data_IF_368410894009
#
_entry.id   IF_368410894009
#
_cell.length_a   1.000
_cell.length_b   1.000
_cell.length_c   1.000
_cell.angle_alpha   90.00
_cell.angle_beta   90.00
_cell.angle_gamma   90.00
#
_symmetry.space_group_name_H-M   'P 1'
#
loop_
_entity.id
_entity.type
_entity.pdbx_description
1 polymer ?
#
# COMPACT_ATOMS: atom_id res chain seq x y z
N UNK A 1 0.82 -24.32 -6.95
CA UNK A 1 1.07 -22.54 -6.68
C UNK A 1 2.05 -22.27 -7.40
N UNK A 2 2.35 -21.59 -8.31
CA UNK A 2 3.22 -20.80 -9.08
C UNK A 2 4.47 -20.29 -8.11
N UNK A 3 6.10 -20.43 -8.30
CA UNK A 3 6.85 -19.73 -8.04
C UNK A 3 6.93 -18.09 -8.44
N UNK A 4 7.24 -17.71 -7.53
CA UNK A 4 7.85 -15.75 -8.53
C UNK A 4 9.05 -16.25 -9.19
N UNK A 5 9.73 -16.62 -9.29
CA UNK A 5 10.40 -17.70 -10.45
C UNK A 5 9.53 -17.97 -11.68
N UNK A 6 8.78 -18.93 -11.62
CA UNK A 6 7.78 -18.90 -12.54
C UNK A 6 6.44 -17.97 -13.67
N UNK A 7 6.04 -16.99 -12.41
CA UNK A 7 5.34 -16.02 -12.62
C UNK A 7 6.23 -15.03 -13.57
N UNK A 8 7.80 -15.06 -13.72
CA UNK A 8 8.65 -14.33 -14.41
C UNK A 8 8.56 -14.96 -15.32
N UNK A 9 8.57 -16.31 -15.65
CA UNK A 9 8.83 -16.39 -16.78
C UNK A 9 7.58 -16.57 -17.57
N UNK A 10 6.49 -16.94 -17.15
CA UNK A 10 5.15 -16.59 -17.58
C UNK A 10 5.36 -15.14 -18.56
N UNK A 11 5.49 -14.17 -17.27
CA UNK A 11 5.38 -12.48 -17.51
C UNK A 11 6.24 -12.60 -19.07
N UNK A 12 7.87 -13.00 -18.98
CA UNK A 12 8.31 -12.96 -20.15
C UNK A 12 8.48 -13.95 -21.56
N UNK A 13 7.73 -14.72 -21.70
CA UNK A 13 6.97 -15.50 -22.41
C UNK A 13 5.69 -15.19 -23.27
N UNK A 14 5.16 -14.62 -22.14
CA UNK A 14 3.96 -13.89 -22.68
C UNK A 14 4.23 -12.50 -23.52
N UNK A 15 4.93 -11.47 -23.11
CA UNK A 15 5.54 -10.22 -23.55
C UNK A 15 6.68 -10.57 -24.58
N UNK A 16 7.47 -11.45 -24.51
CA UNK A 16 8.83 -11.22 -25.06
C UNK A 16 9.85 -10.47 -24.54
N UNK A 17 9.33 -9.78 -23.39
CA UNK A 17 10.35 -9.20 -22.61
C UNK A 17 11.42 -10.13 -21.48
N UNK A 18 12.87 -10.42 -22.01
CA UNK A 18 13.94 -11.09 -21.51
C UNK A 18 13.12 -10.89 -19.83
N UNK A 19 13.49 -12.45 -19.16
CA UNK A 19 13.70 -12.28 -17.82
C UNK A 19 15.13 -11.33 -17.38
N UNK A 20 16.25 -11.74 -17.96
CA UNK A 20 17.13 -10.53 -17.65
C UNK A 20 16.42 -8.94 -17.32
N UNK A 21 15.78 -8.51 -18.14
CA UNK A 21 15.50 -7.19 -18.70
C UNK A 21 14.12 -6.80 -17.08
N UNK A 22 13.29 -7.77 -16.96
CA UNK A 22 12.70 -8.13 -15.73
C UNK A 22 13.18 -8.20 -14.56
N UNK A 23 14.44 -8.66 -14.16
CA UNK A 23 14.96 -8.79 -13.01
C UNK A 23 15.98 -7.28 -13.08
N UNK A 24 16.62 -6.99 -13.96
CA UNK A 24 17.54 -6.16 -14.44
C UNK A 24 17.28 -4.42 -13.93
N UNK A 25 18.11 -4.00 -13.78
CA UNK A 25 17.82 -2.55 -13.37
C UNK A 25 17.32 -1.14 -14.31
N UNK A 26 16.99 -1.67 -15.65
CA UNK A 26 16.97 -1.34 -16.80
C UNK A 26 15.42 -0.43 -15.99
N UNK A 27 15.06 0.90 -16.26
CA UNK A 27 13.93 1.75 -16.26
C UNK A 27 13.61 2.11 -17.78
N UNK A 28 13.26 1.21 -18.76
CA UNK A 28 12.74 1.17 -19.98
C UNK A 28 10.95 0.52 -19.43
N UNK A 29 10.00 1.75 -19.70
CA UNK A 29 8.56 1.51 -19.42
C UNK A 29 8.17 0.64 -19.94
N UNK A 30 8.31 -0.30 -20.83
CA UNK A 30 8.22 -1.48 -21.17
C UNK A 30 8.19 -2.90 -19.82
N UNK A 31 9.80 -2.81 -19.41
CA UNK A 31 10.29 -3.21 -18.69
C UNK A 31 9.73 -3.01 -17.39
N UNK A 32 9.95 -2.07 -17.03
CA UNK A 32 9.08 -1.47 -15.68
C UNK A 32 7.40 -1.65 -15.65
N UNK A 33 6.73 -1.93 -16.55
CA UNK A 33 5.67 -1.91 -16.54
C UNK A 33 5.70 -3.60 -16.50
N UNK A 34 5.91 -4.75 -16.59
CA UNK A 34 5.87 -6.12 -17.04
C UNK A 34 6.66 -6.54 -15.45
N UNK A 35 7.50 -6.11 -15.20
CA UNK A 35 7.67 -6.01 -14.05
C UNK A 35 6.73 -5.90 -12.71
N UNK A 36 6.12 -4.87 -12.71
CA UNK A 36 5.11 -4.11 -11.85
C UNK A 36 4.23 -5.14 -12.08
N UNK A 37 3.50 -5.81 -12.70
CA UNK A 37 2.30 -7.18 -13.23
C UNK A 37 2.94 -7.95 -12.68
N UNK A 38 4.26 -8.52 -12.78
CA UNK A 38 4.85 -9.56 -11.71
C UNK A 38 4.58 -9.27 -10.26
N UNK A 39 4.97 -8.14 -9.73
CA UNK A 39 4.64 -7.54 -8.28
C UNK A 39 2.70 -8.18 -7.99
N UNK A 40 2.20 -7.40 -8.64
CA UNK A 40 1.19 -7.31 -8.33
C UNK A 40 0.31 -9.10 -8.32
N UNK A 41 0.65 -9.54 -9.23
CA UNK A 41 0.30 -10.90 -9.53
C UNK A 41 0.71 -11.97 -8.35
N UNK A 42 2.60 -11.86 -8.34
CA UNK A 42 2.64 -12.56 -7.03
C UNK A 42 2.77 -12.26 -5.53
N UNK A 43 1.78 -10.89 -5.48
CA UNK A 43 1.40 -10.44 -4.74
C UNK A 43 0.19 -11.59 -3.92
N UNK A 44 -0.89 -11.60 -5.30
CA UNK A 44 -2.30 -12.03 -5.26
C UNK A 44 -1.82 -13.33 -5.18
N UNK A 45 -0.50 -14.09 -5.55
CA UNK A 45 -0.40 -15.68 -5.20
C UNK A 45 -0.09 -15.92 -3.47
N UNK A 46 0.24 -14.73 -2.67
CA UNK A 46 0.07 -14.68 -1.96
C UNK A 46 1.76 -14.41 -0.98
N UNK A 47 2.77 -14.18 -1.88
CA UNK A 47 3.93 -13.68 -1.30
C UNK A 47 4.07 -12.13 -0.84
N UNK A 48 4.62 -12.53 0.05
CA UNK A 48 5.44 -10.97 0.67
C UNK A 48 6.44 -10.33 0.02
N UNK A 49 6.10 -8.77 0.35
CA UNK A 49 6.91 -7.67 -0.32
C UNK A 49 8.42 -8.46 -0.24
N UNK A 50 9.20 -8.72 0.87
CA UNK A 50 10.23 -8.88 0.92
C UNK A 50 11.04 -10.16 -0.30
N UNK A 51 9.98 -11.23 -0.01
CA UNK A 51 10.33 -12.07 -0.71
C UNK A 51 9.74 -11.74 -2.70
N UNK A 52 8.71 -11.36 -2.56
CA UNK A 52 9.21 -10.71 -4.26
C UNK A 52 10.54 -9.73 -4.68
N UNK A 53 10.29 -9.02 -3.99
CA UNK A 53 12.02 -8.36 -4.06
C UNK A 53 13.27 -9.08 -3.90
N UNK A 54 13.16 -10.41 -3.50
CA UNK A 54 14.67 -10.73 -3.09
C UNK A 54 14.74 -11.89 -4.82
N UNK A 55 13.71 -12.29 -4.87
CA UNK A 55 13.48 -13.62 -6.57
C UNK A 55 13.15 -12.26 -7.99
N UNK A 56 13.00 -10.81 -7.72
CA UNK A 56 12.87 -10.30 -8.79
C UNK A 56 14.06 -9.38 -8.67
N UNK A 57 15.29 -9.90 -8.81
CA UNK A 57 17.07 -9.32 -8.68
C UNK A 57 16.97 -8.37 -7.38
N UNK A 58 16.92 -8.75 -6.55
CA UNK A 58 17.15 -8.33 -5.31
C UNK A 58 16.93 -6.90 -4.50
N UNK A 59 15.41 -6.77 -5.13
CA UNK A 59 15.21 -5.21 -4.75
C UNK A 59 14.65 -5.47 -3.40
N UNK A 60 14.60 -3.91 -2.83
CA UNK A 60 13.80 -3.86 -1.38
C UNK A 60 11.80 -3.91 -1.87
N UNK A 61 11.52 -4.12 -0.26
CA UNK A 61 9.77 -4.65 -0.24
C UNK A 61 9.44 -3.21 -0.67
N UNK A 62 10.29 -1.80 -0.08
CA UNK A 62 9.38 -0.68 -0.69
C UNK A 62 8.89 -0.32 -2.25
N UNK A 63 10.50 -0.57 -2.71
CA UNK A 63 10.25 -0.82 -4.14
C UNK A 63 9.16 -1.65 -5.05
N UNK A 64 9.08 -2.87 -4.50
CA UNK A 64 8.01 -3.77 -4.46
C UNK A 64 6.50 -3.10 -4.37
N UNK A 65 6.49 -2.29 -3.03
CA UNK A 65 5.17 -1.53 -2.59
C UNK A 65 5.05 -0.51 -3.66
N UNK A 66 6.11 0.00 -3.88
CA UNK A 66 5.50 1.20 -4.85
C UNK A 66 5.27 0.56 -6.45
N UNK A 67 5.80 -0.28 -7.13
CA UNK A 67 5.35 -0.95 -8.01
C UNK A 67 3.96 -1.42 -8.51
N UNK A 68 3.61 -2.36 -6.89
CA UNK A 68 2.36 -2.20 -6.99
C UNK A 68 0.89 -1.18 -6.54
N UNK A 69 1.57 -0.42 -6.35
CA UNK A 69 0.71 1.39 -6.17
C UNK A 69 0.71 1.66 -7.64
N UNK A 70 1.88 1.45 -8.40
CA UNK A 70 1.57 1.93 -9.51
C UNK A 70 1.10 1.98 -10.85
N UNK A 71 0.44 0.64 -10.44
CA UNK A 71 -0.40 -0.15 -11.68
C UNK A 71 -1.40 0.86 -12.11
N UNK A 72 -2.34 1.11 -11.41
CA UNK A 72 -3.39 1.67 -12.53
C UNK A 72 -3.05 3.00 -12.96
N UNK A 73 -2.02 3.57 -12.27
CA UNK A 73 -1.19 4.44 -13.52
C UNK A 73 -0.83 4.04 -14.69
N UNK A 74 0.25 2.74 -14.33
CA UNK A 74 0.56 1.99 -16.27
C UNK A 74 -0.69 1.21 -16.68
N UNK A 75 -1.82 0.89 -16.06
CA UNK A 75 -2.71 0.51 -16.65
C UNK A 75 -3.33 1.52 -17.99
N UNK A 76 -3.30 3.06 -17.47
CA UNK A 76 -3.54 3.83 -18.04
C UNK A 76 -2.89 4.06 -19.31
N UNK A 77 -1.56 3.65 -19.30
CA UNK A 77 -0.24 3.93 -20.47
C UNK A 77 -0.44 2.85 -21.10
N UNK A 78 -0.15 1.53 -20.87
CA UNK A 78 -0.33 0.27 -21.47
C UNK A 78 -1.75 -0.59 -21.16
N UNK A 79 -2.52 -0.01 -22.58
CA UNK A 79 -4.01 -0.71 -22.22
C UNK A 79 -4.02 -2.24 -21.85
N UNK A 80 -2.65 -2.66 -22.74
CA UNK A 80 -2.47 -4.30 -22.49
C UNK A 80 -1.78 -4.82 -21.26
N UNK A 81 -1.42 -3.79 -19.96
CA UNK A 81 -1.42 -4.49 -19.11
C UNK A 81 -2.20 -5.25 -18.22
N UNK A 82 -3.17 -4.84 -18.20
CA UNK A 82 -4.22 -5.56 -17.45
C UNK A 82 -4.62 -7.23 -18.22
N UNK A 83 -4.78 -7.22 -19.32
CA UNK A 83 -4.76 -8.18 -19.77
C UNK A 83 -3.97 -9.35 -19.84
N UNK A 84 -2.41 -8.67 -19.89
CA UNK A 84 -1.17 -9.59 -19.29
C UNK A 84 -1.21 -10.06 -17.94
N UNK A 85 -1.98 -8.90 -16.91
CA UNK A 85 -1.79 -9.35 -15.56
C UNK A 85 -3.25 -10.77 -15.40
N UNK A 86 -3.92 -10.73 -15.91
CA UNK A 86 -5.24 -11.60 -16.06
C UNK A 86 -4.90 -13.07 -16.57
N UNK A 87 -3.77 -12.99 -17.92
CA UNK A 87 -3.37 -14.33 -18.32
C UNK A 87 -2.04 -14.27 -17.58
N UNK A 88 -1.13 -13.59 -16.55
CA UNK A 88 -0.65 -14.54 -15.87
C UNK A 88 -0.78 -15.27 -14.72
N UNK A 89 -2.31 -14.35 -14.26
CA UNK A 89 -3.05 -15.39 -13.22
C UNK A 89 -3.48 -16.42 -13.69
N UNK A 90 -4.13 -17.10 -14.89
CA UNK A 90 -4.70 -17.62 -15.49
C UNK A 90 -3.75 -18.99 -15.39
N UNK A 91 -2.81 -18.52 -16.18
CA UNK A 91 -1.70 -19.44 -15.81
C UNK A 91 -0.80 -19.63 -14.70
N UNK A 92 -0.43 -19.05 -13.65
CA UNK A 92 -0.19 -18.94 -12.47
C UNK A 92 -1.20 -20.20 -11.78
N UNK A 93 -2.52 -19.94 -11.73
CA UNK A 93 -2.93 -21.46 -11.65
C UNK A 93 -2.90 -22.49 -12.03
N UNK A 94 -2.55 -22.86 -13.05
CA UNK A 94 -2.61 -24.64 -13.90
C UNK A 94 -1.07 -24.55 -13.69
N UNK A 95 -0.18 -23.93 -14.22
CA UNK A 95 1.28 -24.35 -14.05
C UNK A 95 2.22 -24.88 -13.03
N UNK A 96 2.75 -25.99 -13.42
CA UNK A 96 3.64 -26.52 -12.87
C UNK A 96 4.95 -25.92 -12.64
N UNK A 97 5.40 -26.13 -11.49
CA UNK A 97 6.61 -25.43 -10.50
C UNK A 97 7.56 -25.88 -11.77
N UNK A 98 8.84 -24.88 -11.79
CA UNK A 98 10.20 -24.80 -12.75
C UNK A 98 9.57 -24.71 -14.33
N UNK A 99 8.70 -23.55 -14.54
CA UNK A 99 8.66 -23.37 -16.11
C UNK A 99 9.31 -23.06 -16.51
N UNK A 100 11.06 -22.65 -15.91
CA UNK A 100 12.11 -22.34 -16.69
C UNK A 100 12.37 -23.53 -17.16
N UNK A 101 12.36 -24.46 -16.88
CA UNK A 101 13.13 -25.58 -17.52
C UNK A 101 12.49 -26.57 -18.49
N UNK A 102 11.19 -26.08 -18.61
CA UNK A 102 9.94 -27.10 -19.14
C UNK A 102 9.93 -25.91 -21.10
N UNK A 103 10.14 -26.96 -21.70
CA UNK A 103 9.89 -26.14 -23.19
C UNK A 103 8.10 -25.01 -23.32
N UNK A 104 7.26 -25.49 -22.18
CA UNK A 104 6.35 -24.24 -22.37
C UNK A 104 6.23 -23.28 -22.81
N UNK A 105 4.77 -22.93 -23.65
CA UNK A 105 4.91 -21.29 -24.39
C UNK A 105 3.39 -20.82 -24.55
N UNK A 106 3.38 -19.72 -24.21
CA UNK A 106 1.79 -19.35 -24.14
C UNK A 106 1.20 -19.41 -25.41
N UNK A 107 0.02 -19.99 -26.05
CA UNK A 107 -0.70 -19.84 -26.73
C UNK A 107 -0.85 -18.41 -27.03
N UNK A 108 -0.47 -17.29 -26.61
CA UNK A 108 -0.92 -15.82 -27.00
C UNK A 108 0.49 -14.74 -26.68
N UNK A 109 0.62 -13.74 -27.68
CA UNK A 109 1.53 -13.00 -27.08
C UNK A 109 0.70 -11.49 -26.98
N UNK A 110 1.22 -10.81 -25.95
CA UNK A 110 1.03 -9.50 -25.42
C UNK A 110 2.20 -8.78 -25.88
N UNK A 111 1.58 -7.71 -26.67
CA UNK A 111 2.51 -6.69 -27.35
C UNK A 111 2.47 -5.57 -25.66
N UNK A 112 3.32 -5.47 -25.26
CA UNK A 112 3.84 -3.87 -24.33
C UNK A 112 3.96 -2.60 -24.85
N UNK A 113 3.63 -2.63 -26.04
CA UNK A 113 4.08 -0.83 -26.42
C UNK A 113 3.02 -0.36 -25.90
N UNK A 114 3.53 1.28 -25.43
CA UNK A 114 2.60 2.13 -24.69
C UNK A 114 2.10 2.91 -25.59
N UNK A 115 1.21 3.45 -25.15
CA UNK A 115 0.41 4.94 -25.65
C UNK A 115 1.28 5.76 -25.78
N UNK A 116 0.60 6.77 -27.12
CA UNK A 116 1.83 8.16 -27.26
C UNK A 116 2.11 8.87 -25.95
N UNK A 117 3.83 9.20 -26.15
CA UNK A 117 4.03 10.04 -25.14
C UNK A 117 3.59 11.24 -24.49
N UNK A 118 2.66 12.01 -25.37
CA UNK A 118 1.58 12.93 -24.31
C UNK A 118 1.06 12.26 -23.74
N UNK A 119 0.51 11.41 -23.46
CA UNK A 119 -1.25 10.74 -22.50
C UNK A 119 0.15 10.51 -21.36
N UNK A 120 1.47 10.02 -21.34
CA UNK A 120 1.94 9.34 -20.40
C UNK A 120 2.32 10.54 -19.32
N UNK A 121 3.37 11.50 -20.16
CA UNK A 121 3.39 12.59 -19.21
C UNK A 121 2.12 13.09 -18.04
N UNK A 122 1.12 13.18 -18.75
CA UNK A 122 -0.31 13.65 -18.45
C UNK A 122 -1.01 12.64 -17.45
N UNK A 123 -0.37 11.52 -17.50
CA UNK A 123 -1.20 10.19 -16.75
C UNK A 123 -0.35 10.44 -15.17
N UNK A 124 1.31 10.67 -15.32
CA UNK A 124 1.95 10.65 -14.39
C UNK A 124 1.79 11.77 -14.05
N UNK A 125 1.64 12.57 -14.05
CA UNK A 125 1.68 14.06 -13.43
C UNK A 125 0.71 13.62 -12.60
N UNK A 126 -0.68 13.63 -13.06
CA UNK A 126 -2.39 13.68 -12.40
C UNK A 126 -1.70 12.83 -11.00
N UNK A 127 -1.40 11.49 -11.54
CA UNK A 127 -1.05 10.69 -10.52
C UNK A 127 -0.11 10.91 -9.26
N UNK A 128 1.05 11.31 -9.37
CA UNK A 128 2.29 12.11 -8.61
C UNK A 128 1.44 13.32 -7.83
N UNK A 129 0.25 14.08 -8.16
CA UNK A 129 -0.49 15.59 -8.34
C UNK A 129 -1.28 14.61 -7.02
N UNK A 130 -2.01 13.63 -7.01
CA UNK A 130 -3.14 12.76 -6.40
C UNK A 130 -2.37 12.33 -5.12
N UNK A 131 -0.88 11.83 -5.42
CA UNK A 131 -0.23 11.28 -4.30
C UNK A 131 -0.08 12.31 -3.16
N UNK A 132 0.75 13.34 -4.01
CA UNK A 132 0.79 14.68 -3.18
C UNK A 132 -0.10 15.12 -2.41
N UNK A 133 -1.29 15.22 -2.99
CA UNK A 133 -2.84 15.58 -2.11
C UNK A 133 -3.05 14.91 -1.15
N UNK A 134 -2.95 13.36 -1.61
CA UNK A 134 -2.98 12.44 -0.04
C UNK A 134 -2.26 12.24 1.09
N UNK A 135 -1.26 12.96 0.71
CA UNK A 135 0.15 13.20 1.51
C UNK A 135 -0.11 14.47 2.84
N UNK A 136 -0.63 15.62 2.54
CA UNK A 136 -1.19 16.45 2.48
C UNK A 136 -2.24 16.50 3.72
N UNK A 137 -3.30 15.62 2.85
CA UNK A 137 -4.51 15.43 3.96
C UNK A 137 -3.95 14.60 5.07
N UNK A 138 -3.24 13.70 4.82
CA UNK A 138 -2.35 12.78 6.02
C UNK A 138 -1.77 13.55 7.14
N UNK A 139 -1.07 14.49 6.59
CA UNK A 139 0.04 15.00 7.81
C UNK A 139 -1.13 16.31 8.71
N UNK A 140 -2.07 16.54 7.87
CA UNK A 140 -3.60 17.31 8.56
C UNK A 140 -3.88 16.85 9.47
N UNK A 141 -4.59 15.63 8.76
CA UNK A 141 -5.12 14.27 9.79
C UNK A 141 -4.42 14.19 11.22
N UNK A 142 -2.89 13.82 10.88
CA UNK A 142 -1.88 13.56 11.92
C UNK A 142 -1.89 14.63 12.87
N UNK A 143 -1.92 16.30 12.60
CA UNK A 143 -1.54 17.62 13.15
C UNK A 143 -2.87 17.20 14.20
N UNK A 144 -4.34 17.19 13.26
CA UNK A 144 -5.38 17.50 14.30
C UNK A 144 -5.65 16.57 15.13
N UNK A 145 -4.95 14.96 14.93
CA UNK A 145 -5.14 14.18 15.93
C UNK A 145 -3.95 14.15 17.18
N UNK A 146 -2.64 14.62 17.10
CA UNK A 146 -1.62 15.49 17.80
C UNK A 146 -2.51 16.54 18.16
N UNK A 147 -2.77 17.12 18.14
CA UNK A 147 -3.54 18.21 19.23
C UNK A 147 -5.11 17.78 19.85
N UNK A 148 -5.88 16.82 19.65
CA UNK A 148 -6.83 15.92 19.97
C UNK A 148 -6.39 15.42 21.31
N UNK A 149 -4.76 14.72 21.16
CA UNK A 149 -4.20 14.39 21.96
C UNK A 149 -3.43 15.16 22.97
N UNK A 150 -3.46 16.28 23.41
CA UNK A 150 -3.33 17.36 24.24
C UNK A 150 -3.89 16.60 25.84
N UNK A 151 -3.14 16.45 26.59
CA UNK A 151 -3.65 15.93 27.86
C UNK A 151 -4.89 17.01 28.23
N UNK A 152 -5.57 16.69 28.67
CA UNK A 152 -6.30 16.93 29.59
C UNK A 152 -5.67 17.84 30.54
N UNK A 153 -5.75 18.84 31.07
CA UNK A 153 -4.96 19.57 31.78
C UNK A 153 -5.55 19.36 33.30
N UNK A 154 -3.92 18.87 34.04
CA UNK A 154 -4.30 18.89 35.61
C UNK A 154 -5.71 19.97 36.40
N UNK A 155 -5.37 21.21 35.88
CA UNK A 155 -6.55 22.26 35.97
C UNK A 155 -7.90 21.61 36.01
N UNK A 156 -8.24 21.23 35.04
CA UNK A 156 -10.01 20.53 35.31
C UNK A 156 -9.92 19.70 36.46
N UNK A 157 -8.82 18.75 36.97
CA UNK A 157 -8.88 18.14 38.55
C UNK A 157 -9.12 18.63 39.35
N UNK A 158 -8.38 20.04 39.34
CA UNK A 158 -8.48 20.76 40.83
C UNK A 158 -9.98 21.17 40.44
N UNK A 159 -10.66 21.76 39.78
CA UNK A 159 -11.92 22.81 39.49
C UNK A 159 -12.85 21.60 40.38
N UNK A 160 -12.58 19.95 39.85
CA UNK A 160 -13.63 19.13 40.50
C UNK A 160 -13.83 18.69 41.69
N UNK A 161 -12.61 19.06 42.39
CA UNK A 161 -11.94 18.19 43.48
C UNK A 161 -12.37 19.72 44.28
N UNK A 162 -12.03 20.90 43.82
CA UNK A 162 -12.67 22.01 45.04
C UNK A 162 -14.15 22.16 44.82
N UNK A 163 -14.81 21.78 43.89
CA UNK A 163 -16.27 21.75 44.11
C UNK A 163 -17.08 20.60 44.60
N UNK A 164 -16.37 19.03 44.87
CA UNK A 164 -16.68 18.08 45.79
C UNK A 164 -16.37 18.95 47.38
N UNK A 165 -15.17 19.25 47.50
CA UNK A 165 -14.78 19.53 48.94
C UNK A 165 -15.42 20.81 49.67
N UNK A 166 -15.78 21.83 49.09
CA UNK A 166 -16.89 22.81 49.07
C UNK A 166 -18.49 22.17 49.54
N UNK A 167 -18.84 20.89 48.38
CA UNK A 167 -20.05 20.58 48.88
C UNK A 167 -19.94 19.72 50.37
N UNK A 168 -18.93 18.69 50.49
CA UNK A 168 -18.71 17.78 51.50
C UNK A 168 -18.87 19.25 53.11
N UNK A 169 -18.03 20.49 52.58
CA UNK A 169 -17.49 21.05 54.03
C UNK A 169 -18.96 21.83 54.09
N UNK A 170 -19.80 22.09 52.80
CA UNK A 170 -21.05 22.42 53.58
C UNK A 170 -22.13 21.09 54.14
N UNK A 171 -22.04 20.17 54.01
CA UNK A 171 -22.71 19.59 54.26
C UNK A 171 -22.42 19.14 55.69
N UNK A 172 -20.83 19.31 56.45
CA UNK A 172 -20.41 18.61 57.91
C UNK A 172 -20.74 20.07 58.51
N UNK A 173 -20.73 21.33 58.18
CA UNK A 173 -21.59 22.26 58.35
C UNK A 173 -23.12 22.23 59.16
N UNK A 174 -23.48 21.42 58.46
CA UNK A 174 -25.08 21.46 58.41
C UNK A 174 -24.95 20.21 59.19
N UNK A 175 -24.05 19.56 60.02
CA UNK A 175 -23.90 18.26 60.91
C UNK A 175 -23.69 18.73 61.84
N UNK A 176 -23.30 19.37 61.86
CA UNK A 176 -22.53 19.98 63.23
C UNK A 176 -23.88 20.97 63.98
N UNK A 177 -24.28 22.09 63.06
CA UNK A 177 -25.55 22.69 63.70
C UNK A 177 -26.82 21.75 64.05
N UNK A 178 -26.90 20.96 63.21
CA UNK A 178 -27.88 19.71 63.91
C UNK A 178 -27.83 19.22 65.21
N UNK A 179 -26.16 18.93 65.52
CA UNK A 179 -26.12 18.15 66.52
C UNK A 179 -25.82 19.00 67.74
N UNK A 180 -25.46 20.68 67.83
CA UNK A 180 -26.16 21.42 68.58
C UNK A 180 -27.18 22.29 68.58
N UNK A 181 -28.04 21.98 67.72
CA UNK A 181 -29.18 22.35 68.25
C UNK A 181 -30.17 20.94 68.78
N UNK A 182 -29.87 19.82 69.47
CA UNK A 182 -30.65 18.82 69.62
C UNK A 182 -29.95 18.57 71.02
N UNK A 183 -29.25 19.12 71.60
CA UNK A 183 -28.36 19.17 73.17
C UNK A 183 -28.87 19.99 73.95
#
# INVERSE_FOLDING_TARGET
MARVADIITIASRLTGVSEHHIRGASRKREYIAVRFAVYAVSRDQGFSFPEIGAFVGGRDHSSVINGVRQIPTYERIFPNLAPLMDAMRAYAEHCEPFLADTGWRPSVGIDMTPLAMSDYAAVKAAAQERNRARLRLRREQDKIKAAEAEPVTEELDHIERADIDYRLMMMRGSEALREALFT
#
